data_IF_415733036489
#
_entry.id   IF_415733036489
#
_cell.length_a   1.000
_cell.length_b   1.000
_cell.length_c   1.000
_cell.angle_alpha   90.00
_cell.angle_beta   90.00
_cell.angle_gamma   90.00
#
_symmetry.space_group_name_H-M   'P 1'
#
loop_
_entity.id
_entity.type
_entity.pdbx_description
1 polymer ?
#
# COMPACT_ATOMS: atom_id res chain seq x y z
N UNK A 1 -9.84 -0.30 -13.99
CA UNK A 1 -8.76 -0.68 -14.99
C UNK A 1 -8.89 -2.81 -14.57
N UNK A 2 -8.66 -2.82 -13.20
CA UNK A 2 -8.81 -4.69 -12.75
C UNK A 2 -10.52 -5.39 -12.63
N UNK A 3 -11.26 -4.36 -13.29
CA UNK A 3 -12.68 -5.09 -12.75
C UNK A 3 -13.31 -5.84 -13.69
N UNK A 4 -12.81 -6.31 -15.16
CA UNK A 4 -12.65 -7.41 -16.37
C UNK A 4 -11.63 -8.83 -15.89
N UNK A 5 -10.68 -8.88 -14.68
CA UNK A 5 -9.82 -9.54 -14.57
C UNK A 5 -10.76 -11.06 -14.30
N UNK A 6 -9.76 -12.23 -15.31
CA UNK A 6 -11.15 -13.44 -15.24
C UNK A 6 -10.53 -13.71 -13.80
N UNK A 7 -11.21 -14.54 -13.05
CA UNK A 7 -11.23 -14.63 -11.79
C UNK A 7 -11.57 -13.85 -10.95
N UNK A 8 -12.11 -12.62 -11.42
CA UNK A 8 -12.57 -11.60 -9.90
C UNK A 8 -14.06 -12.22 -9.71
N UNK A 9 -13.98 -12.55 -8.18
CA UNK A 9 -14.83 -13.32 -7.33
C UNK A 9 -15.87 -11.50 -7.27
N UNK A 10 -17.02 -11.12 -7.08
CA UNK A 10 -17.32 -9.82 -6.74
C UNK A 10 -18.09 -10.19 -5.25
N UNK A 11 -17.35 -8.51 -4.62
CA UNK A 11 -17.73 -8.93 -3.07
C UNK A 11 -16.70 -9.53 -1.99
N UNK A 12 -15.57 -9.92 -2.67
CA UNK A 12 -14.53 -11.08 -2.10
C UNK A 12 -13.28 -9.96 -1.84
N UNK A 13 -13.34 -9.48 -0.52
CA UNK A 13 -12.40 -8.65 -0.08
C UNK A 13 -11.13 -9.03 -0.50
N UNK A 14 -10.83 -10.53 -0.03
CA UNK A 14 -9.44 -11.26 -0.11
C UNK A 14 -9.83 -12.61 -0.62
N UNK A 15 -9.29 -12.70 -2.12
CA UNK A 15 -9.38 -14.06 -2.40
C UNK A 15 -8.58 -15.03 -2.13
N UNK A 16 -8.86 -16.42 -1.86
CA UNK A 16 -8.30 -17.14 -1.75
C UNK A 16 -6.35 -17.41 -1.97
N UNK A 17 -5.94 -16.97 -3.21
CA UNK A 17 -4.92 -16.57 -4.21
C UNK A 17 -4.33 -15.42 -2.97
N UNK A 18 -4.78 -14.46 -2.41
CA UNK A 18 -3.96 -13.67 -1.59
C UNK A 18 -3.42 -14.30 -0.29
N UNK A 19 -3.85 -15.40 0.11
CA UNK A 19 -3.13 -16.37 0.86
C UNK A 19 -1.89 -16.72 1.18
N UNK A 20 -1.37 -16.94 -0.27
CA UNK A 20 0.35 -17.02 -0.69
C UNK A 20 0.99 -16.09 -0.66
N UNK A 21 0.39 -14.58 -0.60
CA UNK A 21 1.06 -13.51 -0.25
C UNK A 21 2.15 -13.40 1.02
N UNK A 22 2.97 -13.09 1.59
CA UNK A 22 3.73 -13.14 2.79
C UNK A 22 2.40 -11.86 3.21
N UNK A 23 2.16 -11.56 4.46
CA UNK A 23 1.49 -10.98 5.30
C UNK A 23 1.98 -9.51 6.12
N UNK A 24 1.24 -8.87 6.31
CA UNK A 24 2.08 -7.53 6.46
C UNK A 24 2.51 -7.51 8.29
N UNK A 25 3.72 -7.73 8.52
CA UNK A 25 4.08 -7.26 10.17
C UNK A 25 3.19 -6.67 10.86
N UNK A 26 3.14 -7.32 12.20
CA UNK A 26 2.56 -6.31 12.90
C UNK A 26 3.41 -5.01 13.50
N UNK A 27 4.55 -4.85 13.01
CA UNK A 27 5.40 -3.29 12.80
C UNK A 27 5.90 -2.96 11.60
N UNK A 28 4.98 -3.45 10.96
CA UNK A 28 4.90 -2.56 9.12
C UNK A 28 4.87 -1.09 9.79
N UNK A 29 5.54 -0.18 9.24
CA UNK A 29 5.41 1.33 9.51
C UNK A 29 4.20 2.08 9.16
N UNK A 30 3.71 1.29 8.52
CA UNK A 30 2.16 1.91 7.63
C UNK A 30 1.05 1.58 8.64
N UNK A 31 1.65 0.18 9.48
CA UNK A 31 0.73 -0.59 10.27
C UNK A 31 0.29 0.53 11.78
N UNK A 32 1.86 1.18 11.87
CA UNK A 32 2.06 1.84 12.79
C UNK A 32 1.28 3.13 12.99
N UNK A 33 1.50 3.77 11.43
CA UNK A 33 0.57 5.09 11.26
C UNK A 33 -0.53 5.18 11.40
N UNK A 34 -1.10 3.72 10.81
CA UNK A 34 -2.57 3.68 11.01
C UNK A 34 -3.19 3.68 12.33
N UNK A 35 -2.14 3.28 13.68
CA UNK A 35 -2.29 3.77 14.90
C UNK A 35 -2.44 4.70 15.43
N UNK A 36 -1.31 5.39 15.03
CA UNK A 36 -0.70 7.16 15.02
C UNK A 36 -2.04 7.23 15.02
N UNK A 37 -2.76 7.48 13.44
CA UNK A 37 -4.03 8.10 12.97
C UNK A 37 -5.17 7.52 13.95
N UNK A 38 -5.14 6.43 14.69
CA UNK A 38 -6.09 5.87 15.81
C UNK A 38 -6.06 6.91 17.10
N UNK A 39 -4.41 7.22 17.10
CA UNK A 39 -4.58 7.84 18.11
C UNK A 39 -4.66 9.16 18.64
N UNK A 40 -4.70 10.36 17.52
CA UNK A 40 -5.01 11.32 16.84
C UNK A 40 -6.46 11.24 16.46
N UNK A 41 -7.18 10.36 16.45
CA UNK A 41 -8.73 10.60 16.55
C UNK A 41 -9.08 10.63 17.84
N UNK A 42 -8.79 10.19 18.65
CA UNK A 42 -9.12 9.66 20.07
C UNK A 42 -8.83 10.82 21.00
N UNK A 43 -7.71 12.02 20.51
CA UNK A 43 -7.38 13.19 21.24
C UNK A 43 -8.08 14.08 20.97
N UNK A 44 -8.47 13.84 18.92
CA UNK A 44 -9.66 15.05 18.51
C UNK A 44 -10.88 14.77 19.27
N UNK A 45 -11.37 13.41 19.50
CA UNK A 45 -12.44 12.95 20.24
C UNK A 45 -12.79 13.34 21.57
N UNK A 46 -11.60 13.40 22.30
CA UNK A 46 -11.48 14.44 23.73
C UNK A 46 -11.76 15.89 23.49
N UNK A 47 -11.03 16.46 22.29
CA UNK A 47 -10.70 18.00 21.79
C UNK A 47 -12.09 18.54 22.08
N UNK A 48 -13.38 17.71 20.91
CA UNK A 48 -14.39 18.43 20.70
C UNK A 48 -15.35 17.93 21.79
N UNK A 49 -15.35 17.65 22.74
CA UNK A 49 -15.75 17.33 24.00
C UNK A 49 -15.60 17.88 24.98
N UNK A 50 -14.97 18.52 25.09
CA UNK A 50 -13.96 19.77 25.91
C UNK A 50 -13.55 19.06 27.31
N UNK A 51 -12.97 17.88 26.86
CA UNK A 51 -12.35 16.94 27.82
C UNK A 51 -11.08 17.04 27.82
N UNK A 52 -10.06 16.94 29.20
CA UNK A 52 -8.64 16.91 28.83
C UNK A 52 -8.40 15.91 27.99
N UNK A 53 -7.34 16.45 27.34
CA UNK A 53 -7.03 15.62 25.73
C UNK A 53 -6.22 14.30 25.82
N UNK A 54 -5.27 14.55 26.76
CA UNK A 54 -4.85 13.61 27.14
C UNK A 54 -4.75 12.28 28.47
N UNK A 55 -5.76 12.97 29.03
CA UNK A 55 -6.39 11.90 30.25
C UNK A 55 -7.31 11.31 30.39
N UNK A 56 -8.41 11.90 29.50
CA UNK A 56 -9.92 11.84 29.93
C UNK A 56 -9.94 10.79 28.70
N UNK A 57 -10.81 9.19 29.00
CA UNK A 57 -11.23 7.88 27.94
C UNK A 57 -10.09 7.54 27.38
N UNK A 58 -8.87 7.18 28.40
CA UNK A 58 -7.38 6.00 28.33
C UNK A 58 -8.20 4.49 27.31
N UNK A 59 -9.32 4.05 27.82
CA UNK A 59 -10.03 3.22 27.22
C UNK A 59 -10.46 3.38 26.28
N UNK A 60 -11.48 4.88 25.79
CA UNK A 60 -11.53 5.41 24.13
C UNK A 60 -10.28 5.23 23.24
N UNK A 61 -9.55 5.83 24.04
CA UNK A 61 -8.13 6.14 23.01
C UNK A 61 -7.38 4.59 22.89
N UNK A 62 -7.65 3.59 23.36
CA UNK A 62 -7.24 2.50 23.27
C UNK A 62 -8.15 1.76 22.25
N UNK A 63 -9.56 1.96 22.35
CA UNK A 63 -10.53 1.20 21.59
C UNK A 63 -10.12 2.05 19.73
N UNK A 64 -9.36 3.49 20.09
CA UNK A 64 -9.47 3.79 18.37
C UNK A 64 -8.34 3.13 17.64
N UNK A 65 -7.30 3.32 18.60
CA UNK A 65 -5.50 2.88 18.03
C UNK A 65 -6.10 1.16 18.03
N UNK A 66 -6.75 0.53 18.43
CA UNK A 66 -6.92 -0.68 18.46
C UNK A 66 -8.08 -1.25 17.41
N UNK A 67 -9.05 -0.19 16.90
CA UNK A 67 -9.45 -0.27 15.91
C UNK A 67 -9.08 0.14 14.65
N UNK A 68 -8.35 0.90 14.47
CA UNK A 68 -7.48 1.37 13.07
C UNK A 68 -6.25 0.53 13.37
N UNK A 69 -5.96 0.17 13.95
CA UNK A 69 -4.85 -1.50 13.63
C UNK A 69 -5.41 -2.52 13.03
N UNK A 70 -6.78 -2.98 13.39
CA UNK A 70 -7.59 -3.86 13.22
C UNK A 70 -7.88 -3.56 11.63
N UNK A 71 -8.37 -2.55 11.59
CA UNK A 71 -8.55 -2.27 9.94
C UNK A 71 -7.70 -1.76 9.36
N UNK A 72 -6.85 -1.49 9.35
CA UNK A 72 -5.58 -1.26 9.26
C UNK A 72 -4.78 -2.08 8.26
N UNK A 73 -4.97 -3.54 9.02
CA UNK A 73 -4.08 -4.53 9.11
C UNK A 73 -5.18 -5.15 7.51
N UNK A 74 -5.64 -5.61 7.73
CA UNK A 74 -7.11 -5.87 6.37
C UNK A 74 -6.76 -4.93 5.38
N UNK A 75 -6.73 -3.55 5.43
CA UNK A 75 -6.88 -2.96 4.12
C UNK A 75 -5.25 -2.79 3.44
N UNK A 76 -4.33 -2.55 4.22
CA UNK A 76 -2.98 -3.30 3.52
C UNK A 76 -2.56 -4.86 3.27
N UNK A 77 -3.71 -5.66 3.68
CA UNK A 77 -3.33 -6.82 3.17
C UNK A 77 -4.02 -6.71 1.94
N UNK A 78 -5.00 -6.66 1.52
CA UNK A 78 -5.62 -6.17 0.05
C UNK A 78 -5.22 -5.20 -0.86
N UNK A 79 -4.34 -4.34 0.08
CA UNK A 79 -3.17 -3.03 -1.00
C UNK A 79 -2.20 -4.38 -1.48
N UNK A 80 -1.50 -5.07 -0.40
CA UNK A 80 -0.28 -5.91 -1.10
C UNK A 80 -1.26 -6.58 -2.11
N UNK A 81 -2.31 -7.54 -1.65
CA UNK A 81 -3.09 -8.59 -3.09
C UNK A 81 -3.14 -7.81 -4.08
N UNK A 82 -3.69 -6.27 -4.27
CA UNK A 82 -4.13 -5.67 -5.79
C UNK A 82 -2.83 -5.09 -6.31
N UNK A 83 -1.90 -4.95 -5.95
CA UNK A 83 -0.14 -4.58 -6.58
C UNK A 83 0.33 -6.08 -7.04
N UNK A 84 0.45 -6.83 -6.22
CA UNK A 84 0.71 -8.07 -6.51
C UNK A 84 0.15 -8.78 -7.68
N UNK A 85 -1.39 -8.55 -8.03
CA UNK A 85 -1.53 -8.73 -9.40
C UNK A 85 -1.98 -8.04 -10.40
N UNK A 86 -1.32 -6.40 -9.97
CA UNK A 86 -0.63 -5.63 -10.81
C UNK A 86 0.25 -5.93 -11.51
N UNK A 87 1.41 -6.50 -10.75
CA UNK A 87 3.01 -6.85 -11.42
C UNK A 87 2.64 -8.06 -11.92
N UNK A 88 1.81 -9.24 -11.25
CA UNK A 88 1.43 -10.24 -12.29
C UNK A 88 1.06 -10.26 -13.42
N UNK A 89 -0.09 -9.49 -13.90
CA UNK A 89 -0.91 -9.29 -15.20
C UNK A 89 0.14 -8.29 -15.54
N UNK A 90 0.93 -7.70 -15.52
CA UNK A 90 2.02 -6.93 -16.19
C UNK A 90 3.25 -7.96 -16.52
N UNK A 91 3.69 -8.21 -16.05
CA UNK A 91 4.81 -9.60 -16.58
C UNK A 91 4.55 -10.44 -17.37
N UNK A 92 2.93 -11.36 -17.31
CA UNK A 92 2.23 -12.06 -17.80
C UNK A 92 1.59 -11.02 -19.72
N UNK A 93 1.38 -10.45 -18.89
CA UNK A 93 1.44 -9.34 -20.95
C UNK A 93 3.04 -8.93 -21.32
N UNK A 94 3.77 -8.84 -20.86
CA UNK A 94 4.91 -8.83 -21.32
C UNK A 94 5.96 -9.94 -21.77
N UNK A 95 5.19 -11.05 -21.43
CA UNK A 95 5.38 -12.13 -21.20
C UNK A 95 4.99 -12.99 -23.08
N UNK A 96 3.78 -12.36 -22.79
CA UNK A 96 2.71 -13.13 -24.00
C UNK A 96 3.17 -11.96 -25.57
N UNK A 97 4.02 -10.75 -25.04
CA UNK A 97 3.81 -9.99 -26.40
C UNK A 97 5.69 -9.11 -26.22
N UNK A 98 6.18 -10.83 -26.91
CA UNK A 98 7.86 -10.00 -26.84
C UNK A 98 8.16 -8.92 -27.95
N UNK A 99 7.35 -9.14 -28.93
CA UNK A 99 7.46 -8.28 -30.17
C UNK A 99 6.96 -6.79 -29.65
N UNK A 100 6.41 -6.51 -28.85
CA UNK A 100 5.98 -4.86 -27.82
C UNK A 100 6.75 -4.30 -27.12
N UNK A 101 7.43 -4.90 -26.58
CA UNK A 101 8.93 -5.07 -25.32
C UNK A 101 10.75 -5.63 -26.23
N UNK A 102 11.09 -4.98 -26.84
CA UNK A 102 12.23 -5.47 -27.59
C UNK A 102 13.03 -4.99 -26.64
N UNK A 103 13.99 -5.95 -26.21
CA UNK A 103 15.24 -5.76 -25.67
C UNK A 103 15.92 -4.58 -26.18
N UNK A 104 16.57 -2.59 -25.73
CA UNK A 104 16.91 -1.94 -26.04
C UNK A 104 18.13 -2.36 -25.97
N UNK A 105 19.28 -2.09 -26.64
CA UNK A 105 20.97 -2.21 -25.98
C UNK A 105 20.91 -1.29 -25.11
N UNK A 106 21.83 -1.70 -24.46
CA UNK A 106 22.16 -0.90 -23.58
C UNK A 106 23.82 -0.41 -23.28
N UNK A 107 23.36 1.08 -23.74
CA UNK A 107 24.68 1.94 -24.58
C UNK A 107 25.49 2.00 -23.51
N UNK A 108 26.56 2.06 -23.25
CA UNK A 108 27.26 2.63 -22.31
C UNK A 108 27.25 4.20 -22.74
N UNK A 109 28.13 4.71 -21.64
CA UNK A 109 27.92 6.14 -21.75
C UNK A 109 29.31 6.82 -22.57
N UNK A 110 30.09 5.87 -22.23
CA UNK A 110 31.40 6.17 -23.30
C UNK A 110 30.57 6.51 -24.93
N UNK A 111 29.49 5.70 -25.46
CA UNK A 111 29.33 6.09 -26.71
C UNK A 111 27.89 6.78 -26.95
N UNK A 112 27.42 7.43 -25.60
CA UNK A 112 26.25 8.63 -25.20
C UNK A 112 27.34 9.98 -24.99
N UNK A 113 26.66 10.44 -26.15
CA UNK A 113 27.30 12.01 -26.66
C UNK A 113 26.55 13.11 -25.82
N UNK A 114 26.27 13.48 -24.51
CA UNK A 114 25.03 14.40 -23.98
C UNK A 114 26.33 15.90 -24.13
N UNK A 115 25.06 17.05 -24.27
CA UNK A 115 25.70 18.69 -23.98
C UNK A 115 25.58 18.58 -22.46
N UNK A 116 26.82 18.85 -22.69
CA UNK A 116 27.64 19.35 -21.63
C UNK A 116 26.78 21.32 -21.41
N UNK A 117 26.21 21.35 -20.18
CA UNK A 117 26.20 22.88 -19.85
C UNK A 117 26.26 23.50 -18.66
N UNK A 118 27.46 24.06 -19.01
CA UNK A 118 28.79 24.58 -17.89
C UNK A 118 27.45 25.64 -16.73
N UNK A 119 27.69 25.67 -15.92
CA UNK A 119 27.07 26.65 -14.77
C UNK A 119 28.04 27.70 -14.86
N UNK A 120 27.13 28.77 -15.46
CA UNK A 120 28.21 30.20 -15.29
C UNK A 120 27.83 30.99 -14.29
#
# INVERSE_FOLDING_TARGET
>A
MMNGRPGHEPLKFLPDEARSLPPPKLNDPRLVYMGLLGYCTGLMDNMLRMRPVMRAGLHRQLLFVTSFVFAGYFYLKRQNYLYAVKDHDMFGYIKLHPEDFPEKEKKTYAEILEPFHPVR
#
